data_IF_146257778826
#
_entry.id   IF_146257778826
#
_cell.length_a   1.000
_cell.length_b   1.000
_cell.length_c   1.000
_cell.angle_alpha   90.00
_cell.angle_beta   90.00
_cell.angle_gamma   90.00
#
_symmetry.space_group_name_H-M   'P 1'
#
loop_
_entity.id
_entity.type
_entity.pdbx_description
1 polymer ?
#
# COMPACT_ATOMS: atom_id res chain seq x y z
N UNK A 1 -0.33 -4.67 25.46
CA UNK A 1 0.14 -3.53 25.44
C UNK A 1 -1.00 -2.83 23.92
N UNK A 2 -1.83 -2.02 24.15
CA UNK A 2 -2.62 -1.52 22.50
C UNK A 2 -1.39 -0.08 21.68
N UNK A 3 -1.08 -1.03 20.91
CA UNK A 3 -0.64 -0.05 19.70
C UNK A 3 -1.69 1.18 19.73
N UNK A 4 -2.41 2.04 20.32
CA UNK A 4 -2.92 2.86 20.50
C UNK A 4 -2.39 4.50 20.33
N UNK A 5 -1.56 4.63 19.07
CA UNK A 5 -0.73 5.88 18.63
C UNK A 5 -1.12 5.88 17.16
N UNK A 6 -1.11 7.15 16.30
CA UNK A 6 -1.01 7.54 15.28
C UNK A 6 0.27 6.55 14.67
N UNK A 7 -0.60 6.19 13.61
CA UNK A 7 0.76 4.74 13.09
C UNK A 7 0.92 3.63 13.75
N UNK A 8 0.18 3.35 14.28
CA UNK A 8 -0.11 1.51 15.21
C UNK A 8 -0.21 0.92 13.60
N UNK A 9 1.01 -0.57 13.95
CA UNK A 9 0.75 -1.39 12.94
C UNK A 9 -0.42 -2.05 13.19
N UNK A 10 -1.67 -2.21 12.34
CA UNK A 10 -2.65 -2.66 12.20
C UNK A 10 -3.21 -4.24 12.48
N UNK A 11 -1.61 -4.64 11.82
CA UNK A 11 -1.91 -5.92 11.62
C UNK A 11 -0.36 -6.79 12.53
N UNK A 12 -0.41 -6.82 13.79
CA UNK A 12 0.21 -7.07 14.95
C UNK A 12 1.31 -8.38 14.29
N UNK A 13 0.23 -9.62 14.00
CA UNK A 13 0.99 -10.94 13.80
C UNK A 13 1.52 -10.97 12.48
N UNK A 14 2.00 -11.73 11.92
CA UNK A 14 2.73 -12.40 11.07
C UNK A 14 1.59 -12.72 10.08
N UNK A 15 0.78 -13.56 10.62
CA UNK A 15 -0.27 -14.00 9.46
C UNK A 15 -1.52 -13.31 9.41
N UNK A 16 -1.61 -11.86 10.34
CA UNK A 16 -2.30 -11.05 9.47
C UNK A 16 -1.96 -10.68 8.83
N UNK A 17 -0.46 -10.09 8.67
CA UNK A 17 0.35 -9.48 7.80
C UNK A 17 -0.11 -10.10 5.95
N UNK A 18 0.37 -11.08 6.71
CA UNK A 18 0.15 -12.12 4.80
C UNK A 18 -0.82 -12.35 4.84
N UNK A 19 -1.95 -12.30 5.06
CA UNK A 19 -3.82 -12.48 4.50
C UNK A 19 -3.88 -11.31 4.81
N UNK A 20 -3.69 -10.17 4.66
CA UNK A 20 -3.17 -8.89 4.19
C UNK A 20 -2.73 -8.88 2.83
N UNK A 21 -1.55 -9.12 2.86
CA UNK A 21 -0.49 -9.24 1.84
C UNK A 21 -1.23 -9.91 0.95
N UNK A 22 -1.64 -10.62 0.65
CA UNK A 22 -1.97 -12.12 -0.06
C UNK A 22 -3.85 -11.82 -1.10
N UNK A 23 -4.39 -11.08 0.34
CA UNK A 23 -5.82 -9.99 -0.18
C UNK A 23 -5.63 -9.20 -1.15
N UNK A 24 -4.54 -8.46 -0.92
CA UNK A 24 -4.43 -7.24 -1.73
C UNK A 24 -3.65 -7.29 -2.88
N UNK A 25 -2.99 -8.33 -3.03
CA UNK A 25 -2.72 -8.81 -4.60
C UNK A 25 -3.46 -9.66 -5.42
N UNK A 26 -4.40 -10.47 -4.77
CA UNK A 26 -5.35 -10.85 -5.45
C UNK A 26 -6.17 -9.96 -5.99
N UNK A 27 -6.82 -8.92 -5.51
CA UNK A 27 -7.35 -7.59 -5.43
C UNK A 27 -7.15 -6.78 -6.60
N UNK A 28 -5.34 -6.38 -6.90
CA UNK A 28 -4.90 -5.16 -7.54
C UNK A 28 -4.39 -6.23 -8.85
N UNK A 29 -3.31 -7.50 -8.79
CA UNK A 29 -2.65 -8.27 -9.65
C UNK A 29 -3.70 -8.42 -10.99
N UNK A 30 -4.62 -7.78 -11.76
CA UNK A 30 -5.56 -7.67 -12.11
C UNK A 30 -6.41 -6.43 -12.81
N UNK A 31 -6.16 -5.22 -12.00
CA UNK A 31 -6.87 -4.48 -11.72
C UNK A 31 -6.44 -3.51 -12.54
N UNK A 32 -6.83 -2.51 -13.51
CA UNK A 32 -6.02 -1.00 -13.66
C UNK A 32 -6.13 0.00 -12.94
N UNK A 33 -6.87 -0.13 -11.92
CA UNK A 33 -7.02 0.86 -10.76
C UNK A 33 -5.89 1.42 -10.39
N UNK A 34 -5.62 2.49 -9.67
CA UNK A 34 -4.25 3.09 -8.62
C UNK A 34 -4.87 3.00 -7.60
N UNK A 35 -5.96 3.15 -6.96
CA UNK A 35 -6.26 3.27 -5.54
C UNK A 35 -7.53 2.34 -5.26
N UNK A 36 -7.11 1.18 -4.14
CA UNK A 36 -8.76 0.72 -3.59
C UNK A 36 -8.74 1.10 -2.40
N UNK A 37 -10.23 0.75 -1.76
CA UNK A 37 -9.65 0.61 -0.37
C UNK A 37 -10.32 -0.87 0.08
N UNK A 38 -9.54 -1.05 1.18
CA UNK A 38 -9.71 -2.64 1.32
C UNK A 38 -9.13 -2.52 2.96
N UNK A 39 -9.55 -3.72 3.40
CA UNK A 39 -9.55 -4.03 5.16
C UNK A 39 -9.93 -2.34 5.71
N UNK A 40 -10.28 -2.08 5.78
CA UNK A 40 -10.79 -0.38 6.02
C UNK A 40 -9.12 0.97 5.55
N UNK A 41 -9.04 0.70 4.87
CA UNK A 41 -7.24 1.09 4.19
C UNK A 41 -7.84 1.50 2.90
N UNK A 42 -7.25 2.69 3.19
CA UNK A 42 -7.04 3.58 1.60
C UNK A 42 -5.35 2.64 0.92
N UNK A 43 -5.62 1.79 -0.05
CA UNK A 43 -4.44 1.48 -0.82
C UNK A 43 -4.43 2.20 -2.02
N UNK A 44 -3.04 2.85 -2.19
CA UNK A 44 -2.52 2.80 -3.34
C UNK A 44 -1.46 2.46 -4.28
N UNK A 45 -1.39 2.19 -5.33
CA UNK A 45 -0.65 1.46 -5.66
C UNK A 45 0.20 0.98 -7.70
N UNK A 46 1.49 1.04 -7.72
CA UNK A 46 2.24 1.23 -8.86
C UNK A 46 2.51 -0.04 -9.27
N UNK A 47 2.60 -0.59 -10.26
CA UNK A 47 3.11 -1.57 -11.18
C UNK A 47 4.16 -1.39 -12.10
N UNK A 48 5.46 -1.68 -11.77
CA UNK A 48 6.62 -1.58 -12.84
C UNK A 48 7.47 -3.24 -12.84
N UNK A 49 7.76 -3.19 -14.36
CA UNK A 49 8.02 -4.17 -14.57
C UNK A 49 7.05 -5.89 -14.02
N UNK A 50 8.07 -6.73 -12.98
CA UNK A 50 7.58 -7.73 -12.08
C UNK A 50 7.48 -6.82 -10.88
N UNK A 51 7.91 -6.01 -10.56
CA UNK A 51 7.13 -5.44 -9.03
C UNK A 51 6.32 -4.41 -8.80
N UNK A 52 5.07 -5.05 -8.11
CA UNK A 52 4.39 -4.29 -7.38
C UNK A 52 4.36 -3.11 -6.41
N UNK A 53 3.93 -1.90 -5.75
CA UNK A 53 4.35 -1.03 -5.10
C UNK A 53 3.22 -0.47 -4.43
N UNK A 54 2.77 -0.72 -3.42
CA UNK A 54 1.96 -0.01 -2.71
C UNK A 54 1.63 1.02 -1.58
N UNK A 55 1.36 1.97 -1.11
CA UNK A 55 1.44 2.37 0.03
C UNK A 55 0.24 2.21 0.51
N UNK A 56 0.05 2.00 1.94
CA UNK A 56 -1.37 2.29 2.50
C UNK A 56 -1.60 2.60 3.85
N UNK A 57 -2.41 3.12 3.69
CA UNK A 57 -3.26 4.38 4.56
C UNK A 57 -4.79 3.87 5.71
N UNK A 58 -4.53 4.91 6.74
CA UNK A 58 -5.68 4.77 6.93
C UNK A 58 -7.05 5.32 5.87
N UNK A 59 -8.31 4.87 6.38
CA UNK A 59 -9.51 5.10 5.36
C UNK A 59 -9.47 6.34 5.71
N UNK A 60 -9.23 7.04 6.46
CA UNK A 60 -9.71 9.16 6.73
C UNK A 60 -8.46 9.75 5.88
N UNK A 61 -7.43 8.80 5.62
CA UNK A 61 -6.42 9.61 5.19
C UNK A 61 -6.67 10.54 3.52
N UNK A 62 -5.54 11.50 3.46
CA UNK A 62 -5.48 11.97 2.18
C UNK A 62 -5.25 11.30 0.82
N UNK A 63 -6.14 10.90 0.16
CA UNK A 63 -5.81 9.78 -1.06
C UNK A 63 -4.56 10.35 -1.87
N UNK A 64 -5.15 11.88 -2.15
CA UNK A 64 -3.74 12.67 -3.06
C UNK A 64 -2.71 12.39 -2.39
N UNK A 65 -2.16 12.90 -0.94
CA UNK A 65 -1.42 12.55 -0.55
C UNK A 65 -0.68 11.21 -0.74
N UNK A 66 -0.83 9.95 -0.31
CA UNK A 66 -0.68 9.12 -0.50
C UNK A 66 -0.28 8.62 -1.93
N UNK A 67 -1.02 8.90 -2.87
CA UNK A 67 -0.46 8.46 -4.14
C UNK A 67 0.62 9.52 -4.57
N UNK A 68 0.77 10.50 -4.02
CA UNK A 68 2.30 11.35 -4.71
C UNK A 68 3.25 10.58 -3.50
N UNK A 69 2.79 9.97 -2.90
CA UNK A 69 4.15 9.15 -2.08
C UNK A 69 4.42 7.70 -3.17
N UNK A 70 3.66 6.97 -3.81
CA UNK A 70 3.93 5.83 -4.52
C UNK A 70 4.60 6.48 -6.12
N UNK A 71 4.59 7.50 -5.99
CA UNK A 71 4.83 8.10 -7.40
C UNK A 71 6.47 8.41 -7.36
N UNK A 72 6.33 9.07 -6.01
CA UNK A 72 7.99 9.57 -5.57
C UNK A 72 8.84 8.40 -4.90
N UNK A 73 8.18 7.80 -4.80
CA UNK A 73 8.96 5.89 -3.92
C UNK A 73 9.40 5.47 -5.64
N UNK A 74 8.04 5.13 -6.52
CA UNK A 74 9.01 4.84 -7.78
C UNK A 74 9.54 5.45 -8.58
N UNK A 75 9.34 6.67 -8.32
CA UNK A 75 10.44 7.57 -9.87
C UNK A 75 11.97 7.72 -9.13
N UNK A 76 11.79 7.31 -7.94
CA UNK A 76 13.26 7.33 -6.73
C UNK A 76 14.22 6.22 -7.35
N UNK A 77 13.31 5.14 -6.95
CA UNK A 77 14.06 3.87 -7.10
C UNK A 77 14.22 3.96 -8.84
N UNK A 78 13.19 4.64 -9.80
CA UNK A 78 14.04 4.35 -11.23
C UNK A 78 14.96 5.07 -11.36
N UNK A 79 15.28 6.30 -10.53
CA UNK A 79 16.62 7.04 -10.78
C UNK A 79 17.59 6.23 -10.14
N UNK A 80 17.30 5.08 -8.95
CA UNK A 80 18.51 4.77 -8.29
C UNK A 80 19.01 3.48 -8.93
N UNK A 81 18.02 2.58 -9.95
CA UNK A 81 18.22 1.33 -9.96
C UNK A 81 18.60 1.46 -11.55
N UNK A 82 19.00 2.58 -12.08
CA UNK A 82 19.17 2.92 -13.59
C UNK A 82 20.82 2.14 -14.04
#
# INVERSE_FOLDING_TARGET
MGNNYPGANPYPALKDQKAFEKGLLEKTAKSTNDVILYDNRIVVYKTESDVMLYVVGPADENEIMLYNVVLALRDSLNILLK
#
